data_IF_356713211896
#
_entry.id   IF_356713211896
#
_cell.length_a   1.000
_cell.length_b   1.000
_cell.length_c   1.000
_cell.angle_alpha   90.00
_cell.angle_beta   90.00
_cell.angle_gamma   90.00
#
_symmetry.space_group_name_H-M   'P 1'
#
loop_
_entity.id
_entity.type
_entity.pdbx_description
1 polymer ?
#
# COMPACT_ATOMS: atom_id res chain seq x y z
N UNK A 1 11.29 8.18 0.27
CA UNK A 1 10.87 6.91 -0.19
C UNK A 1 11.30 5.75 -0.40
N UNK A 2 11.31 4.59 -0.37
CA UNK A 2 11.44 3.55 -1.00
C UNK A 2 11.50 3.13 -2.01
N UNK A 3 12.29 2.48 -3.27
CA UNK A 3 12.23 2.29 -4.31
C UNK A 3 12.42 0.63 -4.35
N UNK A 4 10.92 -0.02 -5.03
CA UNK A 4 11.00 -1.76 -5.07
C UNK A 4 10.64 -1.92 -6.99
N UNK A 5 11.75 -3.00 -7.30
CA UNK A 5 11.32 -3.74 -9.03
C UNK A 5 10.64 -5.02 -8.59
N UNK A 6 9.56 -5.45 -8.39
CA UNK A 6 8.77 -6.93 -8.99
C UNK A 6 9.11 -7.59 -10.37
N UNK A 7 9.63 -8.24 -10.57
CA UNK A 7 9.17 -9.00 -12.27
C UNK A 7 7.91 -9.59 -12.54
N UNK A 8 6.95 -10.10 -11.38
CA UNK A 8 5.97 -10.66 -11.80
C UNK A 8 6.18 -11.87 -12.41
N UNK A 9 5.71 -13.14 -12.58
CA UNK A 9 5.18 -13.89 -13.32
C UNK A 9 5.25 -14.09 -14.76
N UNK A 10 4.42 -12.97 -15.33
CA UNK A 10 4.17 -12.59 -16.43
C UNK A 10 5.40 -11.62 -17.11
N UNK A 11 6.00 -12.14 -18.22
CA UNK A 11 7.09 -11.28 -18.55
C UNK A 11 6.91 -10.60 -19.65
N UNK A 12 7.07 -9.33 -20.06
CA UNK A 12 7.35 -8.21 -21.09
C UNK A 12 6.07 -7.22 -20.61
N UNK A 13 6.03 -6.24 -21.80
CA UNK A 13 5.46 -4.81 -21.98
C UNK A 13 6.08 -4.29 -20.81
N UNK A 14 5.65 -2.86 -20.82
CA UNK A 14 6.34 -1.72 -19.71
C UNK A 14 5.82 -1.84 -18.43
N UNK A 15 6.62 -1.28 -17.62
CA UNK A 15 6.22 -1.71 -15.85
C UNK A 15 5.01 -0.87 -15.47
N UNK A 16 4.31 -1.79 -14.97
CA UNK A 16 3.31 -0.85 -13.84
C UNK A 16 4.20 -0.10 -12.58
N UNK A 17 3.87 1.62 -12.46
CA UNK A 17 4.59 2.43 -11.51
C UNK A 17 3.33 2.55 -10.49
N UNK A 18 3.64 1.63 -9.29
CA UNK A 18 2.69 1.96 -8.41
C UNK A 18 3.29 2.62 -7.01
N UNK A 19 2.50 3.40 -6.98
CA UNK A 19 2.69 3.83 -5.27
C UNK A 19 2.01 3.46 -4.19
N UNK A 20 2.60 2.92 -2.73
CA UNK A 20 1.83 2.57 -2.09
C UNK A 20 2.11 3.33 -0.76
N UNK A 21 1.03 3.70 0.08
CA UNK A 21 1.37 4.31 1.29
C UNK A 21 0.01 3.84 2.29
N UNK A 22 0.93 3.51 3.23
CA UNK A 22 -0.45 2.73 4.44
C UNK A 22 0.27 3.89 5.40
N UNK A 23 -0.50 3.48 6.81
CA UNK A 23 -0.76 4.04 8.15
C UNK A 23 -0.68 5.60 7.80
N UNK A 24 -1.26 6.40 7.15
CA UNK A 24 -1.52 7.65 6.84
C UNK A 24 -1.51 8.32 8.31
N UNK A 25 -2.81 7.86 9.32
CA UNK A 25 -3.06 8.39 10.58
C UNK A 25 -3.11 9.70 10.29
N UNK A 26 -4.41 10.30 9.27
CA UNK A 26 -4.67 11.75 9.02
C UNK A 26 -5.58 12.66 10.12
N UNK A 27 -4.26 13.28 10.40
CA UNK A 27 -5.35 14.59 11.90
C UNK A 27 -5.36 15.81 10.86
N UNK A 28 -6.24 16.67 11.18
CA UNK A 28 -6.00 18.38 11.21
C UNK A 28 -4.73 18.81 10.81
N UNK A 29 -4.02 18.48 11.95
CA UNK A 29 -2.27 19.22 12.23
C UNK A 29 -1.13 18.34 10.99
N UNK A 30 -1.89 17.12 10.47
CA UNK A 30 -1.00 16.50 9.68
C UNK A 30 -1.30 16.88 7.71
N UNK A 31 -1.66 18.12 7.25
CA UNK A 31 -2.10 18.39 6.04
C UNK A 31 -0.82 18.31 5.27
N UNK A 32 0.12 18.55 5.81
CA UNK A 32 1.86 18.61 5.11
C UNK A 32 2.06 17.09 4.59
N UNK A 33 1.68 16.49 5.23
CA UNK A 33 1.72 14.33 4.85
C UNK A 33 0.91 14.49 3.51
N UNK A 34 -0.34 15.10 3.57
CA UNK A 34 -1.06 14.88 2.61
C UNK A 34 -0.43 15.83 1.31
N UNK A 35 0.11 16.82 1.05
CA UNK A 35 0.86 17.35 0.11
C UNK A 35 2.27 16.73 -0.52
N UNK A 36 2.67 16.23 0.73
CA UNK A 36 4.18 15.35 0.22
C UNK A 36 3.74 14.57 -0.42
N UNK A 37 2.93 13.64 0.03
CA UNK A 37 1.95 12.52 -0.59
C UNK A 37 2.21 12.73 -2.28
N UNK A 38 1.08 13.87 -1.98
CA UNK A 38 0.50 14.04 -3.68
C UNK A 38 1.71 14.53 -4.67
N UNK A 39 2.71 15.53 -4.10
CA UNK A 39 3.66 15.74 -4.78
C UNK A 39 4.60 14.54 -5.17
N UNK A 40 4.72 13.49 -4.50
CA UNK A 40 5.96 12.15 -4.52
C UNK A 40 4.73 11.38 -5.93
N UNK A 41 3.41 11.46 -5.66
CA UNK A 41 2.71 10.82 -6.78
C UNK A 41 3.35 11.42 -8.16
N UNK A 42 2.81 13.05 -8.09
CA UNK A 42 3.05 13.73 -9.47
C UNK A 42 4.20 13.62 -10.12
N UNK A 43 5.43 13.99 -9.08
CA UNK A 43 6.87 13.52 -9.55
C UNK A 43 7.29 12.60 -10.04
N UNK A 44 6.90 11.05 -9.61
CA UNK A 44 7.49 10.20 -10.04
C UNK A 44 6.55 9.40 -11.32
N UNK A 45 5.14 10.50 -11.35
CA UNK A 45 4.08 9.59 -12.62
C UNK A 45 4.13 8.52 -12.69
N UNK A 46 3.28 8.21 -11.53
CA UNK A 46 3.04 6.51 -10.54
C UNK A 46 1.08 6.63 -12.20
N UNK A 47 1.09 5.26 -11.98
CA UNK A 47 -0.02 5.02 -12.82
C UNK A 47 -0.95 4.42 -12.27
N UNK A 48 -0.78 4.21 -10.58
CA UNK A 48 -1.90 3.84 -9.57
C UNK A 48 -1.16 3.83 -8.01
N UNK A 49 -2.22 4.53 -7.41
CA UNK A 49 -1.72 4.59 -6.08
C UNK A 49 -2.95 4.09 -5.20
N UNK A 50 -2.02 3.39 -4.22
CA UNK A 50 -2.74 2.39 -3.56
C UNK A 50 -2.47 2.79 -1.90
N UNK A 51 -3.81 3.25 -1.24
CA UNK A 51 -3.43 3.22 0.07
C UNK A 51 -3.88 2.21 0.79
N UNK A 52 -2.90 2.17 2.14
CA UNK A 52 -2.87 0.27 2.63
C UNK A 52 -3.53 0.43 3.94
N UNK A 53 -4.61 1.27 4.12
CA UNK A 53 -5.16 1.08 5.36
C UNK A 53 -4.95 2.23 6.58
N UNK A 54 -6.03 2.54 7.44
CA UNK A 54 -4.50 3.19 8.53
C UNK A 54 -4.77 4.68 8.25
N UNK A 55 -6.53 4.94 7.42
CA UNK A 55 -6.18 6.30 6.93
C UNK A 55 -6.43 7.73 7.73
N UNK A 56 -6.90 7.71 8.58
CA UNK A 56 -7.49 8.63 9.92
C UNK A 56 -7.35 7.97 11.00
N UNK A 57 -7.15 9.04 12.29
CA UNK A 57 -6.97 8.54 13.62
C UNK A 57 -8.05 9.18 14.35
N UNK A 58 -8.78 10.33 13.36
CA UNK A 58 -10.30 10.81 13.85
C UNK A 58 -11.05 11.68 12.79
N UNK A 59 -12.41 11.61 13.03
CA UNK A 59 -12.94 11.84 12.17
C UNK A 59 -13.11 13.17 11.84
N UNK A 60 -12.91 14.42 13.03
CA UNK A 60 -12.31 15.32 12.33
C UNK A 60 -11.17 15.47 11.20
N UNK A 61 -10.71 14.48 10.66
CA UNK A 61 -9.73 14.53 9.27
C UNK A 61 -10.53 14.26 8.16
N UNK A 62 -11.48 13.64 7.96
CA UNK A 62 -12.18 13.15 6.70
C UNK A 62 -12.06 13.80 5.85
N UNK A 63 -12.64 15.44 6.13
CA UNK A 63 -12.39 16.55 4.69
C UNK A 63 -10.72 16.44 4.39
N UNK A 64 -9.58 16.43 5.22
CA UNK A 64 -8.13 15.98 4.87
C UNK A 64 -8.11 15.32 3.96
N UNK A 65 -8.97 13.93 4.46
CA UNK A 65 -8.50 12.37 3.58
C UNK A 65 -9.52 13.22 2.49
N UNK A 66 -10.53 12.95 2.00
CA UNK A 66 -10.93 13.43 0.94
C UNK A 66 -10.45 14.48 -0.19
N UNK A 67 -9.55 15.37 0.33
CA UNK A 67 -8.60 16.42 -0.31
C UNK A 67 -7.33 15.95 -0.62
N UNK A 68 -6.92 14.56 0.06
CA UNK A 68 -5.47 13.89 -0.68
C UNK A 68 -5.87 13.10 -1.41
N UNK A 69 -7.07 12.36 -1.49
CA UNK A 69 -7.26 11.06 -2.42
C UNK A 69 -7.73 11.90 -3.45
N UNK A 70 -8.33 13.22 -3.61
CA UNK A 70 -8.74 14.29 -4.69
C UNK A 70 -7.38 14.56 -5.47
N UNK A 71 -6.51 14.71 -4.61
CA UNK A 71 -5.34 15.38 -5.31
C UNK A 71 -4.22 14.47 -5.74
N UNK A 72 -4.37 13.05 -5.26
CA UNK A 72 -3.90 12.05 -5.78
C UNK A 72 -4.47 11.34 -6.77
N UNK A 73 -5.95 11.45 -7.05
CA UNK A 73 -6.66 11.21 -8.15
C UNK A 73 -6.46 12.23 -9.39
N UNK A 74 -6.16 13.53 -9.06
CA UNK A 74 -5.89 13.96 -10.35
C UNK A 74 -4.65 13.77 -10.80
N UNK A 75 -4.11 12.90 -10.11
CA UNK A 75 -2.23 12.10 -10.89
C UNK A 75 -2.41 11.03 -11.64
N UNK A 76 -3.11 9.76 -10.58
CA UNK A 76 -3.98 8.39 -10.98
C UNK A 76 -4.75 8.16 -10.39
N UNK A 77 -5.02 6.86 -10.97
CA UNK A 77 -6.32 6.43 -10.45
C UNK A 77 -6.17 5.91 -8.59
N UNK A 78 -6.76 5.91 -7.45
CA UNK A 78 -6.60 5.97 -6.29
C UNK A 78 -7.16 4.93 -5.65
N UNK A 79 -6.77 3.42 -5.11
CA UNK A 79 -7.37 2.53 -4.77
C UNK A 79 -7.32 2.33 -2.82
N UNK A 80 -8.39 1.85 -2.02
CA UNK A 80 -8.19 1.85 -0.95
C UNK A 80 -8.49 0.86 -0.03
N UNK A 81 -8.12 0.19 1.18
CA UNK A 81 -8.52 -0.67 1.84
C UNK A 81 -8.43 -0.09 3.46
N UNK A 82 -9.37 -0.69 4.48
CA UNK A 82 -9.25 -0.11 5.94
C UNK A 82 -8.13 -0.76 6.20
N UNK A 83 -7.81 -0.04 7.47
CA UNK A 83 -6.56 -0.14 8.34
C UNK A 83 -7.65 -0.67 9.85
N UNK A 84 -6.58 -1.40 10.56
CA UNK A 84 -7.32 -1.37 11.57
C UNK A 84 -8.03 -0.04 12.59
N UNK A 85 -7.36 0.92 12.54
CA UNK A 85 -7.66 2.06 13.17
C UNK A 85 -9.29 2.71 12.41
N UNK A 86 -9.01 2.55 11.23
CA UNK A 86 -10.45 2.75 10.21
C UNK A 86 -11.44 2.00 10.84
N UNK A 87 -11.30 0.45 10.96
CA UNK A 87 -12.13 -0.50 11.63
C UNK A 87 -12.88 0.06 13.00
N UNK A 88 -12.01 0.36 13.77
CA UNK A 88 -12.13 0.88 15.45
C UNK A 88 -12.66 2.08 15.03
N UNK A 89 -13.07 2.97 14.31
CA UNK A 89 -14.05 4.37 13.66
C UNK A 89 -15.14 3.37 12.69
N UNK A 90 -16.13 4.27 12.06
CA UNK A 90 -16.86 4.70 11.54
C UNK A 90 -16.40 4.34 9.62
N UNK A 91 -15.60 2.83 9.43
CA UNK A 91 -15.19 2.68 8.16
C UNK A 91 -16.04 2.81 7.15
N UNK A 92 -17.31 2.47 7.04
CA UNK A 92 -18.10 3.03 5.97
C UNK A 92 -18.15 4.45 5.74
N UNK A 93 -18.05 5.52 6.96
CA UNK A 93 -17.59 6.74 6.55
C UNK A 93 -16.42 7.58 5.75
N UNK A 94 -15.70 6.34 6.36
CA UNK A 94 -14.15 6.74 5.91
C UNK A 94 -14.12 6.36 4.39
N UNK A 95 -15.08 4.72 3.82
CA UNK A 95 -14.84 4.50 2.86
C UNK A 95 -15.75 5.28 1.60
N UNK A 96 -17.30 5.60 2.43
CA UNK A 96 -17.69 6.33 1.39
C UNK A 96 -17.01 7.96 0.98
N UNK A 97 -15.90 8.71 2.00
CA UNK A 97 -15.20 9.77 1.91
C UNK A 97 -14.21 9.42 0.27
N UNK A 98 -13.57 8.17 0.98
CA UNK A 98 -12.79 7.94 -0.34
C UNK A 98 -13.47 8.26 -1.63
N UNK A 99 -14.70 7.04 -1.95
CA UNK A 99 -15.25 7.06 -3.13
C UNK A 99 -16.28 9.04 -3.46
N UNK A 100 -16.85 9.44 -2.63
CA UNK A 100 -16.88 10.96 -2.77
C UNK A 100 -16.07 11.53 -3.43
N UNK A 101 -14.29 11.38 -2.93
CA UNK A 101 -13.30 11.96 -3.59
C UNK A 101 -12.47 11.45 -5.02
N UNK A 102 -13.65 10.69 -5.40
CA UNK A 102 -13.22 9.88 -6.71
C UNK A 102 -12.05 8.45 -6.70
N UNK A 103 -11.83 8.09 -5.27
CA UNK A 103 -11.02 7.05 -5.35
C UNK A 103 -11.99 5.91 -5.15
N UNK A 104 -11.50 4.10 -5.36
CA UNK A 104 -11.98 3.14 -4.95
C UNK A 104 -11.59 2.52 -3.95
N UNK A 105 -12.68 2.23 -3.27
CA UNK A 105 -12.60 0.95 -2.55
C UNK A 105 -12.21 -0.53 -2.94
N UNK A 106 -11.24 -0.93 -2.45
CA UNK A 106 -10.60 -2.37 -2.88
C UNK A 106 -11.71 -3.56 -1.90
N UNK A 107 -12.11 -4.89 -2.62
CA UNK A 107 -13.04 -5.60 -2.36
C UNK A 107 -12.30 -6.55 -2.79
N UNK A 108 -12.99 -8.10 -2.45
CA UNK A 108 -12.44 -9.66 -3.10
C UNK A 108 -12.70 -9.41 -4.57
N UNK A 109 -13.70 -8.59 -5.36
CA UNK A 109 -14.26 -8.46 -6.49
C UNK A 109 -12.99 -7.82 -7.24
N UNK A 110 -12.17 -7.02 -6.52
CA UNK A 110 -10.91 -6.65 -6.80
C UNK A 110 -11.27 -5.04 -8.03
N UNK A 111 -10.24 -4.74 -8.67
CA UNK A 111 -10.38 -3.65 -9.66
C UNK A 111 -9.14 -4.38 -10.74
N UNK A 112 -9.38 -3.60 -11.99
CA UNK A 112 -8.93 -4.30 -13.40
C UNK A 112 -8.11 -2.77 -14.08
N UNK A 113 -7.12 -2.56 -13.84
CA UNK A 113 -6.56 -1.39 -14.65
C UNK A 113 -6.05 -1.80 -15.93
N UNK A 114 -6.19 -1.27 -16.99
CA UNK A 114 -5.24 -1.68 -18.45
C UNK A 114 -4.29 -0.42 -19.07
N UNK A 115 -3.95 -0.63 -19.88
CA UNK A 115 -2.83 0.13 -20.82
C UNK A 115 -2.16 -0.81 -22.01
N UNK A 116 -2.17 0.07 -23.00
CA UNK A 116 -2.06 -0.43 -24.00
C UNK A 116 -0.54 -1.18 -24.53
N UNK A 117 0.29 -1.00 -23.53
CA UNK A 117 1.73 -1.07 -23.83
C UNK A 117 1.65 -2.00 -22.35
N UNK A 118 0.96 -2.20 -21.45
CA UNK A 118 1.32 -3.19 -20.89
C UNK A 118 0.14 -4.39 -20.21
N UNK A 119 0.80 -5.26 -19.44
CA UNK A 119 -0.60 -6.37 -19.19
C UNK A 119 -1.26 -6.06 -18.36
N UNK A 120 -2.66 -6.50 -18.18
CA UNK A 120 -3.57 -6.26 -17.55
C UNK A 120 -2.89 -5.90 -16.06
N UNK A 121 -3.64 -5.20 -15.09
CA UNK A 121 -3.24 -5.38 -13.90
C UNK A 121 -4.47 -5.46 -13.01
N UNK A 122 -4.35 -6.39 -12.28
CA UNK A 122 -6.01 -6.94 -11.33
C UNK A 122 -5.51 -6.46 -9.94
N UNK A 123 -6.08 -5.70 -9.45
CA UNK A 123 -5.55 -5.20 -7.81
C UNK A 123 -7.00 -5.88 -6.84
N UNK A 124 -6.69 -6.41 -5.75
CA UNK A 124 -7.65 -6.72 -4.94
C UNK A 124 -7.57 -7.12 -3.01
N UNK A 125 -8.65 -7.01 -3.00
CA UNK A 125 -8.46 -7.08 -1.08
C UNK A 125 -9.22 -8.53 -0.87
N UNK A 126 -7.90 -9.42 -0.33
CA UNK A 126 -8.76 -10.20 -0.01
C UNK A 126 -9.00 -11.44 -1.05
N UNK A 127 -9.78 -12.49 -0.75
CA UNK A 127 -9.44 -13.70 -1.82
C UNK A 127 -10.39 -13.14 -3.45
N UNK A 128 -9.94 -13.52 -4.27
CA UNK A 128 -10.12 -13.05 -5.89
C UNK A 128 -9.94 -14.20 -6.75
N UNK A 129 -10.98 -14.70 -7.45
CA UNK A 129 -10.60 -15.42 -8.68
C UNK A 129 -9.27 -15.26 -9.59
N UNK A 130 -8.14 -15.82 -9.69
CA UNK A 130 -7.08 -15.32 -10.75
C UNK A 130 -7.58 -15.36 -11.77
N UNK A 131 -7.43 -14.37 -12.62
CA UNK A 131 -7.42 -14.39 -14.12
C UNK A 131 -6.17 -15.17 -14.72
N UNK A 132 -6.60 -15.90 -15.96
CA UNK A 132 -5.36 -16.59 -16.44
C UNK A 132 -4.42 -15.43 -16.79
N UNK A 133 -4.97 -13.91 -17.52
CA UNK A 133 -3.52 -13.25 -18.19
C UNK A 133 -3.73 -11.78 -16.95
N UNK A 134 -2.35 -11.82 -17.03
CA UNK A 134 -2.10 -10.27 -16.32
C UNK A 134 -1.50 -10.45 -14.91
N UNK A 135 -1.35 -9.50 -14.49
CA UNK A 135 -0.85 -9.04 -13.17
C UNK A 135 -1.52 -9.07 -11.88
N UNK A 136 -1.31 -9.66 -10.92
CA UNK A 136 -1.88 -10.05 -9.56
C UNK A 136 -1.46 -9.07 -8.45
N UNK A 137 -1.77 -8.03 -7.84
CA UNK A 137 -1.89 -7.15 -6.90
C UNK A 137 -2.81 -7.45 -5.77
N UNK A 138 -2.14 -7.64 -4.53
CA UNK A 138 -2.75 -7.87 -2.99
C UNK A 138 -2.81 -6.98 -2.46
N UNK A 139 -3.89 -5.66 -2.07
CA UNK A 139 -3.26 -4.58 -1.38
C UNK A 139 -4.33 -5.23 0.49
N UNK A 140 -3.87 -5.19 1.26
CA UNK A 140 -4.06 -5.46 2.79
C UNK A 140 -3.44 -4.57 3.73
N UNK A 141 -3.78 -4.76 4.89
CA UNK A 141 -3.08 -3.92 5.99
C UNK A 141 -2.31 -4.32 6.61
N UNK A 142 -2.91 -5.87 6.68
CA UNK A 142 -1.66 -6.77 7.87
C UNK A 142 -1.34 -7.80 7.23
N UNK A 143 0.47 -7.72 7.34
CA UNK A 143 1.03 -8.51 6.92
C UNK A 143 1.17 -9.85 6.75
N UNK A 144 0.26 -10.23 7.61
CA UNK A 144 0.31 -11.78 8.37
C UNK A 144 -1.05 -12.04 7.78
N UNK A 145 -2.31 -11.50 6.91
CA UNK A 145 -3.00 -12.09 5.75
C UNK A 145 -2.94 -11.80 4.75
N UNK A 146 -2.17 -10.63 4.42
CA UNK A 146 -1.52 -10.39 2.97
C UNK A 146 -0.92 -11.77 2.41
N UNK A 147 0.30 -12.22 3.55
CA UNK A 147 1.24 -13.70 3.45
C UNK A 147 0.23 -14.83 3.26
N UNK A 148 -0.93 -15.07 3.95
CA UNK A 148 -1.75 -15.72 4.14
C UNK A 148 -2.54 -16.23 2.57
N UNK A 149 -3.40 -15.04 2.32
CA UNK A 149 -3.90 -14.66 1.21
C UNK A 149 -3.53 -14.68 -0.34
N UNK A 150 -1.49 -14.21 -0.12
CA UNK A 150 -1.16 -14.39 -1.29
C UNK A 150 -0.53 -16.11 -1.92
N UNK A 151 -0.45 -16.67 -0.78
CA UNK A 151 -0.22 -17.91 -0.24
C UNK A 151 -0.85 -18.87 -1.43
N UNK A 152 -2.14 -18.64 -0.82
CA UNK A 152 -3.68 -19.12 -0.94
C UNK A 152 -3.44 -18.58 -2.90
N UNK A 153 -3.62 -17.64 -3.10
CA UNK A 153 -4.21 -17.20 -4.48
C UNK A 153 -2.78 -16.93 -5.18
N UNK A 154 -1.44 -16.96 -4.77
CA UNK A 154 -0.71 -17.10 -5.67
C UNK A 154 -0.42 -15.73 -6.44
N UNK A 155 -0.72 -14.21 -6.00
CA UNK A 155 -0.50 -12.97 -6.82
C UNK A 155 0.71 -12.93 -6.77
N UNK A 156 1.32 -11.97 -7.97
CA UNK A 156 2.92 -11.95 -8.16
C UNK A 156 3.21 -10.69 -6.91
N UNK A 157 2.13 -9.68 -6.58
CA UNK A 157 2.76 -8.56 -5.69
C UNK A 157 1.92 -8.59 -4.55
N UNK A 158 2.26 -8.30 -3.38
CA UNK A 158 1.58 -7.96 -1.97
C UNK A 158 1.95 -6.92 -1.15
N UNK A 159 0.53 -6.25 -0.78
CA UNK A 159 1.58 -4.69 -0.02
C UNK A 159 0.93 -5.25 1.14
N UNK A 160 1.35 -4.56 1.99
CA UNK A 160 1.11 -4.27 3.63
C UNK A 160 1.37 -3.39 4.24
N UNK A 161 0.80 -2.77 5.54
CA UNK A 161 1.54 -1.91 6.52
C UNK A 161 1.61 -2.01 7.91
N UNK A 162 1.03 -1.45 8.50
CA UNK A 162 0.09 -1.61 9.87
C UNK A 162 1.65 -2.11 11.39
N UNK A 163 3.15 -2.48 10.70
CA UNK A 163 3.73 -2.61 11.76
C UNK A 163 4.71 -1.54 12.38
N UNK A 164 4.38 -0.75 11.29
CA UNK A 164 5.77 0.66 11.20
C UNK A 164 7.31 0.14 11.11
N UNK A 165 7.41 -0.96 10.91
CA UNK A 165 8.62 -1.26 11.25
C UNK A 165 8.99 -1.05 12.71
N UNK A 166 8.16 -1.10 13.35
CA UNK A 166 8.85 -1.66 14.78
C UNK A 166 8.80 -0.06 15.23
N UNK A 167 9.13 0.61 14.45
CA UNK A 167 9.60 2.60 14.81
C UNK A 167 10.67 2.38 14.98
N UNK A 168 11.28 1.31 16.11
CA UNK A 168 12.20 1.35 16.60
C UNK A 168 13.10 0.57 16.22
N UNK A 169 14.42 1.09 15.37
CA UNK A 169 14.80 -0.27 15.04
C UNK A 169 16.60 0.29 15.60
N UNK A 170 17.17 -0.97 16.10
CA UNK A 170 18.45 -0.83 16.47
C UNK A 170 19.24 -2.12 15.37
N UNK A 171 19.09 -2.88 14.61
CA UNK A 171 19.65 -3.15 13.47
C UNK A 171 18.56 -3.72 12.57
N UNK A 172 19.76 -4.21 11.29
CA UNK A 172 18.48 -4.61 10.30
C UNK A 172 19.78 -6.39 9.96
N UNK A 173 19.07 -7.50 9.63
CA UNK A 173 19.73 -8.45 9.57
C UNK A 173 18.59 -8.69 8.17
N UNK A 174 19.66 -8.83 6.37
CA UNK A 174 18.49 -8.94 5.75
C UNK A 174 17.48 -8.25 5.64
N UNK A 175 16.48 -8.37 5.64
CA UNK A 175 15.16 -7.48 5.49
C UNK A 175 14.29 -7.30 6.45
N UNK A 176 14.43 -8.29 7.63
CA UNK A 176 14.36 -7.92 9.23
C UNK A 176 14.76 -6.81 9.74
N UNK A 177 14.12 -6.17 10.67
CA UNK A 177 14.23 -5.23 11.08
C UNK A 177 13.81 -5.40 13.05
N UNK A 178 15.14 -5.32 13.68
CA UNK A 178 14.80 -5.59 15.21
C UNK A 178 15.04 -4.56 16.12
N UNK A 179 14.28 -4.71 17.19
CA UNK A 179 14.08 -5.75 17.82
C UNK A 179 12.80 -6.16 17.13
N UNK A 180 11.99 -5.41 16.36
CA UNK A 180 10.37 -5.51 16.28
C UNK A 180 10.04 -7.27 15.18
N UNK A 181 11.22 -7.42 14.67
CA UNK A 181 11.27 -9.10 13.96
C UNK A 181 11.05 -9.97 15.49
N UNK A 182 11.24 -10.11 16.33
CA UNK A 182 11.23 -11.33 17.91
C UNK A 182 9.66 -11.11 18.06
N UNK A 183 8.94 -10.23 18.00
CA UNK A 183 7.86 -10.21 17.77
C UNK A 183 6.61 -10.32 16.93
N UNK A 184 6.83 -9.78 15.85
CA UNK A 184 6.23 -10.35 14.79
C UNK A 184 7.66 -10.65 13.47
N UNK A 185 7.31 -11.78 13.02
CA UNK A 185 8.34 -12.41 11.86
C UNK A 185 7.70 -11.18 10.39
N UNK A 186 6.82 -10.88 10.56
CA UNK A 186 6.74 -9.59 9.61
C UNK A 186 7.12 -8.44 9.53
N UNK A 187 7.55 -8.10 10.93
CA UNK A 187 8.56 -6.71 11.11
C UNK A 187 9.65 -6.54 10.06
N UNK A 188 9.65 -6.02 8.54
CA UNK A 188 10.76 -6.21 7.89
C UNK A 188 10.57 -5.33 6.59
N UNK A 189 11.19 -5.68 5.73
CA UNK A 189 10.71 -4.52 4.15
C UNK A 189 10.07 -5.55 3.04
N UNK A 190 10.91 -6.73 2.77
CA UNK A 190 10.62 -7.58 1.64
C UNK A 190 10.33 -8.99 1.76
N UNK A 191 9.74 -10.06 1.42
CA UNK A 191 9.39 -11.27 1.79
C UNK A 191 9.01 -11.94 0.70
N UNK A 192 9.99 -13.13 0.36
CA UNK A 192 9.62 -13.88 -0.95
C UNK A 192 8.80 -14.90 -0.40
N UNK A 193 7.81 -15.31 -0.91
CA UNK A 193 6.28 -16.18 -0.42
C UNK A 193 6.24 -17.14 -1.50
N UNK A 194 7.47 -17.77 -2.08
CA UNK A 194 7.04 -18.49 -3.12
C UNK A 194 7.53 -17.70 -4.33
N UNK A 195 5.91 -17.42 -4.98
CA UNK A 195 6.40 -16.71 -6.48
C UNK A 195 5.68 -15.39 -6.01
N UNK A 196 5.38 -15.08 -4.99
CA UNK A 196 4.90 -13.77 -4.67
C UNK A 196 6.10 -12.92 -3.82
N UNK A 197 5.83 -11.86 -3.96
CA UNK A 197 6.56 -10.56 -3.57
C UNK A 197 5.72 -10.17 -1.94
N UNK A 198 6.27 -10.30 -1.12
CA UNK A 198 5.32 -9.37 0.06
C UNK A 198 6.54 -7.62 0.55
N UNK A 199 5.51 -6.73 -0.41
CA UNK A 199 6.14 -5.72 0.39
C UNK A 199 5.99 -5.39 2.00
N UNK A 200 6.20 -4.89 2.90
CA UNK A 200 5.80 -4.44 3.95
C UNK A 200 6.49 -3.09 4.46
N UNK A 201 5.25 -2.07 4.06
CA UNK A 201 5.48 -0.59 4.33
C UNK A 201 5.90 -0.42 5.96
N UNK A 202 6.75 1.26 6.04
CA UNK A 202 7.27 1.14 7.62
C UNK A 202 6.11 2.17 8.02
N UNK A 203 4.99 2.98 6.93
CA UNK A 203 4.17 3.89 7.37
C UNK A 203 4.51 5.08 6.82
N UNK A 204 3.30 5.82 6.27
CA UNK A 204 4.24 7.38 6.38
C UNK A 204 3.55 8.13 7.72
N UNK A 205 3.05 7.71 8.44
CA UNK A 205 2.87 8.79 9.64
C UNK A 205 2.59 7.60 11.10
N UNK A 206 3.07 7.92 12.31
CA UNK A 206 3.70 7.12 13.57
C UNK A 206 1.93 7.09 14.13
N UNK A 207 1.90 6.09 14.85
CA UNK A 207 1.09 6.23 16.12
C UNK A 207 1.88 6.43 17.43
N UNK A 208 3.15 5.95 17.45
CA UNK A 208 3.54 6.74 18.66
C UNK A 208 4.86 7.82 17.93
N UNK A 209 4.71 8.54 18.45
CA UNK A 209 5.51 10.21 18.28
C UNK A 209 7.27 9.96 18.22
N UNK A 210 7.73 8.40 18.56
CA UNK A 210 8.79 8.02 18.00
C UNK A 210 9.47 7.07 17.14
N UNK A 211 10.38 7.64 16.49
CA UNK A 211 11.27 6.62 15.54
C UNK A 211 12.66 6.55 15.70
N UNK A 212 13.21 5.19 15.71
CA UNK A 212 14.70 5.67 15.83
C UNK A 212 15.31 4.68 14.81
N UNK A 213 16.20 5.11 13.83
CA UNK A 213 16.20 4.21 12.47
C UNK A 213 15.09 3.98 11.95
N UNK A 214 14.05 4.41 12.21
CA UNK A 214 13.07 3.87 11.58
C UNK A 214 12.48 4.82 10.35
N UNK A 215 12.96 5.47 9.46
CA UNK A 215 12.41 6.34 8.48
C UNK A 215 10.76 6.42 8.18
N UNK A 216 10.00 7.08 8.40
CA UNK A 216 8.49 7.00 7.34
C UNK A 216 8.80 6.75 5.93
N UNK A 217 7.90 6.33 5.57
CA UNK A 217 8.06 5.99 4.15
C UNK A 217 6.72 5.86 2.72
N UNK A 218 6.76 5.86 1.73
CA UNK A 218 6.28 5.64 0.67
C UNK A 218 7.07 4.70 0.04
N UNK A 219 6.14 3.66 -0.37
CA UNK A 219 6.89 2.63 -2.00
C UNK A 219 6.58 2.99 -3.07
N UNK A 220 7.23 3.21 -4.01
CA UNK A 220 7.58 3.29 -5.27
C UNK A 220 7.98 1.78 -5.96
N UNK A 221 6.74 0.92 -6.37
CA UNK A 221 7.03 -0.37 -7.00
C UNK A 221 6.94 -0.05 -8.43
N UNK A 222 8.01 -0.35 -9.17
CA UNK A 222 8.07 -0.86 -10.49
C UNK A 222 7.32 -2.87 -10.68
N UNK A 223 6.24 -2.66 -11.20
CA UNK A 223 5.98 -4.41 -11.24
C UNK A 223 5.84 -4.91 -12.75
N UNK A 224 6.23 -5.71 -13.23
CA UNK A 224 6.29 -6.29 -14.56
C UNK A 224 7.36 -5.39 -15.37
N UNK A 225 7.65 -5.86 -16.56
CA UNK A 225 8.87 -5.28 -16.97
C UNK A 225 9.80 -6.37 -18.01
N UNK A 226 10.97 -6.13 -18.12
CA UNK A 226 11.72 -7.19 -18.61
C UNK A 226 12.78 -7.38 -17.39
N UNK A 227 13.08 -8.31 -16.66
CA UNK A 227 14.40 -7.86 -15.84
C UNK A 227 15.73 -6.74 -16.58
#
# INVERSE_FOLDING_TARGET
MRRERVCGRVRGGEPWRLLFASDLHLTPTRAHLADQLIAIAARERVDGVLLGGDLIDRASAMSLLERTVRGLGAVAPVFAVAGNHDVCGPVAAVQASVERAGGRWLHAAGALLRHAQRRDLHLHAGASTRAADGLHVLVAHHPAQAAATAAEFGDDLAFAGHLHGGQCVWWQRGQRLYPGAWFSRWTGLRFELGATTLLVSRGVADTLPVRFRCPREVLLCELGGAP
#
